data_IF_495005566415
#
_entry.id   IF_495005566415
#
_cell.length_a   1.000
_cell.length_b   1.000
_cell.length_c   1.000
_cell.angle_alpha   90.00
_cell.angle_beta   90.00
_cell.angle_gamma   90.00
#
_symmetry.space_group_name_H-M   'P 1'
#
loop_
_entity.id
_entity.type
_entity.pdbx_description
1 polymer ?
#
# COMPACT_ATOMS: atom_id res chain seq x y z
N UNK A 1 0.91 7.42 -31.00
CA UNK A 1 -0.06 7.79 -30.63
C UNK A 1 0.67 8.31 -29.38
N UNK A 2 0.10 9.53 -28.46
CA UNK A 2 0.69 9.82 -27.55
C UNK A 2 0.19 8.71 -26.31
N UNK A 3 1.25 8.75 -25.65
CA UNK A 3 1.72 7.90 -24.24
C UNK A 3 0.07 8.51 -22.97
N UNK A 4 -0.45 7.35 -22.62
CA UNK A 4 -0.81 7.54 -21.16
C UNK A 4 -0.24 7.46 -20.29
N UNK A 5 -0.13 8.31 -18.98
CA UNK A 5 0.87 8.72 -18.45
C UNK A 5 0.18 8.48 -16.94
N UNK A 6 0.09 7.80 -16.09
CA UNK A 6 -0.31 7.74 -14.73
C UNK A 6 0.22 7.69 -13.47
N UNK A 7 0.50 8.37 -12.96
CA UNK A 7 1.50 8.55 -11.68
C UNK A 7 0.71 7.60 -10.38
N UNK A 8 1.34 7.11 -9.98
CA UNK A 8 0.78 6.20 -8.48
C UNK A 8 1.70 6.93 -7.59
N UNK A 9 0.85 7.18 -5.86
CA UNK A 9 1.65 8.13 -5.32
C UNK A 9 1.10 6.77 -4.01
N UNK A 10 2.36 7.39 -3.23
CA UNK A 10 2.38 6.25 -1.83
C UNK A 10 1.19 6.81 -0.93
N UNK A 11 1.40 5.95 -0.26
CA UNK A 11 0.28 5.98 1.53
C UNK A 11 0.40 7.34 1.87
N UNK A 12 -1.10 8.06 2.18
CA UNK A 12 -1.66 9.39 2.69
C UNK A 12 -2.04 9.13 4.17
N UNK A 13 -1.86 9.14 5.01
CA UNK A 13 -2.12 9.79 6.37
C UNK A 13 -2.28 11.48 7.04
N UNK A 14 -3.28 11.46 7.13
CA UNK A 14 -3.21 12.50 8.19
C UNK A 14 -3.40 13.11 9.77
N UNK A 15 -3.37 11.76 10.08
CA UNK A 15 -3.84 11.48 11.48
C UNK A 15 -2.86 12.50 12.50
N UNK A 16 -1.61 12.47 12.27
CA UNK A 16 -0.60 13.28 12.91
C UNK A 16 -0.45 14.39 12.21
N UNK A 17 -0.94 14.80 11.11
CA UNK A 17 -0.93 16.58 10.46
C UNK A 17 -1.49 17.22 11.26
N UNK A 18 -1.44 18.77 11.47
CA UNK A 18 -1.41 19.48 11.88
C UNK A 18 -1.43 20.93 11.16
N UNK A 19 -0.76 21.07 10.26
CA UNK A 19 -0.93 22.15 9.73
C UNK A 19 -2.24 22.01 9.02
N UNK A 20 -3.15 22.55 9.17
CA UNK A 20 -4.35 22.81 8.68
C UNK A 20 -5.28 24.17 8.13
N UNK A 21 -5.99 24.53 7.10
CA UNK A 21 -6.25 25.92 6.76
C UNK A 21 -5.89 26.82 5.59
N UNK A 22 -6.53 27.37 4.74
CA UNK A 22 -5.92 28.08 3.62
C UNK A 22 -4.85 27.58 2.87
N UNK A 23 -5.00 27.47 1.82
CA UNK A 23 -3.32 26.99 1.19
C UNK A 23 -2.50 25.92 1.63
N UNK A 24 -2.94 25.34 2.66
CA UNK A 24 -2.04 24.54 3.42
C UNK A 24 -1.34 23.35 2.33
N UNK A 25 -2.20 22.67 1.31
CA UNK A 25 -2.08 21.90 0.52
C UNK A 25 -1.49 22.34 -0.65
N UNK A 26 -1.79 22.97 -1.34
CA UNK A 26 -0.81 24.06 -2.19
C UNK A 26 0.57 24.10 -1.53
N UNK A 27 1.12 24.66 0.02
CA UNK A 27 1.98 24.88 -0.01
C UNK A 27 3.09 23.28 0.04
N UNK A 28 2.10 22.05 0.85
CA UNK A 28 2.70 21.27 1.14
C UNK A 28 3.24 20.56 -0.78
N UNK A 29 2.41 20.41 -1.28
CA UNK A 29 2.83 20.43 -2.83
C UNK A 29 3.30 20.95 -4.08
N UNK A 30 3.77 22.51 -3.76
CA UNK A 30 4.20 23.65 -4.51
C UNK A 30 5.45 22.79 -5.28
N UNK A 31 6.15 22.44 -4.49
CA UNK A 31 7.34 21.70 -5.59
C UNK A 31 6.94 20.48 -6.52
N UNK A 32 5.83 19.76 -6.73
CA UNK A 32 5.33 18.87 -7.09
C UNK A 32 4.50 19.01 -8.53
N UNK A 33 4.27 20.38 -8.58
CA UNK A 33 2.98 20.69 -9.38
C UNK A 33 3.23 20.54 -11.04
N UNK A 34 4.24 20.65 -11.19
CA UNK A 34 5.23 20.59 -12.55
C UNK A 34 4.76 18.67 -13.04
N UNK A 35 5.01 17.92 -11.72
CA UNK A 35 4.99 16.45 -12.12
C UNK A 35 3.53 16.34 -11.92
N UNK A 36 2.79 16.52 -11.19
CA UNK A 36 1.64 16.52 -11.38
C UNK A 36 0.75 16.65 -12.55
N UNK A 37 0.62 17.93 -13.15
CA UNK A 37 0.34 18.24 -13.79
C UNK A 37 0.70 17.35 -14.95
N UNK A 38 1.63 17.10 -15.34
CA UNK A 38 2.27 15.98 -16.62
C UNK A 38 1.28 15.02 -16.89
N UNK A 39 0.42 14.33 -15.59
CA UNK A 39 -0.36 12.86 -15.75
C UNK A 39 -1.27 13.10 -16.13
N UNK A 40 -1.88 12.48 -17.27
CA UNK A 40 -3.52 12.24 -16.93
C UNK A 40 -4.19 11.79 -16.09
N UNK A 41 -3.59 11.78 -15.19
CA UNK A 41 -4.30 10.40 -13.69
C UNK A 41 -2.92 10.38 -12.81
N UNK A 42 -3.80 11.28 -11.80
CA UNK A 42 -2.90 11.14 -9.90
C UNK A 42 -3.56 10.05 -9.28
N UNK A 43 -3.46 8.93 -9.22
CA UNK A 43 -3.83 8.12 -8.50
C UNK A 43 -3.16 8.36 -7.09
N UNK A 44 -3.95 8.20 -6.13
CA UNK A 44 -3.57 8.46 -4.41
C UNK A 44 -4.12 7.22 -3.35
N UNK A 45 -2.92 6.32 -2.86
CA UNK A 45 -3.48 5.79 -2.03
C UNK A 45 -3.75 6.14 -0.79
N UNK A 46 -5.15 6.65 -0.44
CA UNK A 46 -5.72 6.97 0.99
C UNK A 46 -5.82 6.25 1.91
N UNK A 47 -5.49 6.18 2.61
CA UNK A 47 -5.04 5.64 3.76
C UNK A 47 -6.08 5.11 4.72
N UNK A 48 -6.29 6.42 5.10
CA UNK A 48 -7.23 6.93 6.53
C UNK A 48 -8.46 7.04 5.82
N UNK A 49 -10.06 6.97 6.64
CA UNK A 49 -10.85 7.63 6.52
C UNK A 49 -11.00 8.87 6.55
N UNK A 50 -11.92 9.95 5.77
CA UNK A 50 -11.52 11.37 6.23
C UNK A 50 -12.86 11.46 6.42
N UNK A 51 -13.44 11.77 8.02
CA UNK A 51 -14.28 11.70 8.73
C UNK A 51 -14.40 12.47 9.75
N UNK A 52 -15.40 13.56 10.27
CA UNK A 52 -15.37 14.42 11.84
C UNK A 52 -15.12 13.40 12.52
N UNK A 53 -14.16 13.56 14.04
CA UNK A 53 -14.20 12.85 15.26
C UNK A 53 -15.74 12.72 15.96
N UNK A 54 -16.16 11.42 15.93
CA UNK A 54 -17.62 11.29 16.72
C UNK A 54 -18.68 10.59 15.67
N UNK A 55 -18.03 10.92 14.13
CA UNK A 55 -18.76 9.77 12.98
C UNK A 55 -17.92 8.44 13.02
N UNK A 56 -18.82 7.51 13.01
CA UNK A 56 -18.63 6.20 13.90
C UNK A 56 -17.69 5.70 14.88
N UNK A 57 -17.49 4.74 15.29
CA UNK A 57 -16.20 4.37 16.35
C UNK A 57 -15.45 3.73 16.13
N UNK A 58 -14.00 3.63 16.71
CA UNK A 58 -13.14 3.14 16.52
C UNK A 58 -13.94 1.11 16.47
N UNK A 59 -13.47 0.62 15.39
CA UNK A 59 -13.77 -0.98 15.51
C UNK A 59 -12.39 -1.93 16.12
N UNK A 60 -13.45 -3.01 16.89
CA UNK A 60 -12.04 -3.78 17.76
C UNK A 60 -11.53 -4.58 16.50
N UNK A 61 -9.95 -3.83 16.46
CA UNK A 61 -8.76 -4.39 15.64
C UNK A 61 -7.61 -4.35 16.51
N UNK A 62 -6.40 -5.07 15.94
CA UNK A 62 -4.85 -5.03 16.09
C UNK A 62 -4.68 -4.00 15.22
N UNK A 63 -3.68 -3.33 15.92
CA UNK A 63 -2.97 -1.96 15.92
C UNK A 63 -3.98 -0.74 16.33
N UNK A 64 -3.12 0.49 15.69
CA UNK A 64 -4.17 1.82 16.28
C UNK A 64 -5.51 2.15 14.79
N UNK A 65 -6.73 2.63 15.30
CA UNK A 65 -7.70 2.72 14.88
C UNK A 65 -7.04 4.12 14.02
N UNK A 66 -7.40 4.71 12.57
CA UNK A 66 -6.84 5.85 12.56
C UNK A 66 -7.86 6.50 11.48
N UNK A 67 -8.12 7.66 12.19
CA UNK A 67 -9.29 8.64 11.23
C UNK A 67 -8.46 10.18 11.03
N UNK A 68 -8.98 10.50 9.61
CA UNK A 68 -8.03 12.04 9.29
C UNK A 68 -9.48 12.76 9.51
N UNK A 69 -8.70 14.17 9.66
CA UNK A 69 -9.77 15.13 9.48
C UNK A 69 -10.44 15.30 8.11
N UNK A 70 -11.32 15.56 7.46
CA UNK A 70 -12.61 15.62 6.42
C UNK A 70 -12.09 17.06 5.83
N UNK A 71 -11.42 17.90 6.13
CA UNK A 71 -10.88 19.09 5.27
C UNK A 71 -9.30 19.00 4.84
N UNK A 72 -8.94 17.59 4.76
CA UNK A 72 -7.88 16.90 3.95
C UNK A 72 -8.10 16.85 2.44
N UNK A 73 -9.76 16.70 1.97
CA UNK A 73 -9.98 16.19 1.18
C UNK A 73 -9.30 17.48 0.09
N UNK A 74 -8.89 18.97 0.72
CA UNK A 74 -7.86 19.56 -0.22
C UNK A 74 -6.84 19.52 -0.79
N UNK A 75 -6.16 18.22 0.04
CA UNK A 75 -5.14 17.86 -0.25
C UNK A 75 -5.13 16.88 -1.84
N UNK A 76 -6.33 16.53 -1.77
CA UNK A 76 -6.44 15.52 -3.00
C UNK A 76 -6.80 16.08 -4.02
N UNK A 77 -7.89 17.35 -4.11
CA UNK A 77 -8.14 18.69 -4.84
C UNK A 77 -6.61 18.90 -5.52
N UNK A 78 -6.25 19.85 -4.83
CA UNK A 78 -4.40 20.24 -5.18
C UNK A 78 -3.80 18.97 -5.62
N UNK A 79 -3.54 18.18 -5.40
CA UNK A 79 -2.71 17.30 -5.87
C UNK A 79 -3.57 16.87 -7.34
N UNK A 80 -4.81 16.81 -7.52
CA UNK A 80 -5.33 16.85 -9.07
C UNK A 80 -5.67 15.41 -9.14
N UNK A 81 -5.79 14.73 -7.87
CA UNK A 81 -6.41 13.47 -7.60
C UNK A 81 -7.51 12.75 -8.48
N UNK A 82 -7.17 12.13 -9.49
CA UNK A 82 -7.90 11.31 -10.71
C UNK A 82 -8.80 10.53 -10.19
N UNK A 83 -7.97 9.49 -9.61
CA UNK A 83 -8.97 8.49 -8.41
C UNK A 83 -7.98 8.32 -7.14
N UNK A 84 -8.64 8.14 -5.94
CA UNK A 84 -8.56 7.65 -4.53
C UNK A 84 -8.52 5.84 -4.56
N UNK A 85 -7.28 5.07 -4.03
CA UNK A 85 -7.63 4.20 -3.71
C UNK A 85 -8.26 3.79 -2.06
N UNK A 86 -8.60 3.44 -1.97
CA UNK A 86 -9.01 3.24 -0.36
C UNK A 86 -9.12 1.93 -0.10
N UNK A 87 -8.62 0.46 -0.98
CA UNK A 87 -8.70 -1.05 -0.76
C UNK A 87 -7.11 -1.22 -0.21
N UNK A 88 -7.27 -0.33 1.70
CA UNK A 88 -6.06 -0.90 2.42
C UNK A 88 -6.72 -1.00 3.78
N UNK A 89 -5.89 -1.33 4.93
CA UNK A 89 -6.37 -2.12 6.11
C UNK A 89 -6.61 -0.67 7.09
N UNK A 90 -6.74 0.73 7.23
CA UNK A 90 -6.92 1.33 7.89
C UNK A 90 -8.34 2.29 7.62
N UNK A 91 -8.82 1.94 5.87
CA UNK A 91 -10.05 2.90 5.43
C UNK A 91 -11.33 2.38 6.50
N UNK A 92 -11.33 1.46 7.01
CA UNK A 92 -12.51 0.51 7.73
C UNK A 92 -12.26 0.77 9.29
N UNK A 93 -11.51 1.47 9.39
CA UNK A 93 -11.28 1.48 10.81
C UNK A 93 -12.37 2.48 12.00
N UNK A 94 -13.02 2.97 11.48
CA UNK A 94 -13.88 3.79 12.23
C UNK A 94 -15.38 3.08 11.75
N UNK A 95 -15.23 1.89 11.29
CA UNK A 95 -16.81 1.29 10.84
C UNK A 95 -17.38 1.64 9.35
N UNK A 96 -19.16 1.68 9.06
CA UNK A 96 -19.74 1.62 8.09
C UNK A 96 -20.11 3.54 8.10
N UNK A 97 -20.15 3.82 9.29
CA UNK A 97 -20.52 5.44 8.81
C UNK A 97 -19.25 6.43 8.35
N UNK A 98 -17.95 6.03 8.89
CA UNK A 98 -16.98 7.04 8.86
C UNK A 98 -16.55 6.23 6.97
N UNK A 99 -16.44 5.30 7.21
CA UNK A 99 -16.64 5.23 5.76
C UNK A 99 -17.48 5.36 4.65
N UNK A 100 -19.06 5.67 4.65
CA UNK A 100 -19.79 6.14 4.30
C UNK A 100 -19.45 7.79 4.13
N UNK A 101 -19.20 8.38 5.13
CA UNK A 101 -18.88 9.62 4.97
C UNK A 101 -17.23 10.21 4.32
N UNK A 102 -16.91 9.41 4.22
CA UNK A 102 -15.75 9.56 2.95
C UNK A 102 -16.18 9.01 2.04
N UNK A 103 -16.63 8.12 1.33
CA UNK A 103 -16.81 7.93 0.00
C UNK A 103 -18.11 9.57 -0.30
N UNK A 104 -19.19 9.77 0.52
CA UNK A 104 -19.75 10.96 0.00
C UNK A 104 -18.87 12.29 -0.09
N UNK A 105 -18.14 12.30 0.56
CA UNK A 105 -17.27 13.96 0.50
C UNK A 105 -16.33 13.72 -0.50
N UNK A 106 -15.63 11.89 -1.12
CA UNK A 106 -14.81 12.28 -2.13
C UNK A 106 -15.97 12.38 -3.63
N UNK A 107 -17.07 12.03 -3.30
CA UNK A 107 -18.19 11.90 -4.41
C UNK A 107 -18.47 13.71 -4.39
N UNK A 108 -18.59 14.22 -3.47
CA UNK A 108 -18.96 15.56 -3.11
C UNK A 108 -17.64 16.86 -4.03
N UNK A 109 -16.77 16.11 -4.06
CA UNK A 109 -15.49 16.99 -4.47
C UNK A 109 -15.03 16.13 -5.91
N UNK A 110 -15.73 15.33 -6.97
CA UNK A 110 -15.54 14.61 -8.04
C UNK A 110 -14.46 14.20 -7.98
N UNK A 111 -13.86 13.39 -6.65
CA UNK A 111 -12.73 12.41 -6.91
C UNK A 111 -13.57 11.30 -6.68
N UNK A 112 -13.25 10.05 -7.74
CA UNK A 112 -13.87 8.80 -8.10
C UNK A 112 -12.96 8.24 -6.77
N UNK A 113 -13.18 6.61 -6.42
CA UNK A 113 -12.64 6.25 -5.59
C UNK A 113 -12.73 4.72 -5.91
N UNK A 114 -11.95 3.96 -5.53
CA UNK A 114 -11.69 2.00 -5.99
C UNK A 114 -11.99 1.32 -4.54
N UNK A 115 -11.74 0.26 -4.30
CA UNK A 115 -10.95 -0.17 -3.36
C UNK A 115 -11.90 -0.77 -1.77
N UNK A 116 -13.64 0.25 -2.08
CA UNK A 116 -14.08 -0.24 -1.10
C UNK A 116 -15.03 0.47 -1.21
N UNK A 117 -16.50 -0.03 -0.35
CA UNK A 117 -17.73 -0.17 -1.01
C UNK A 117 -18.71 -0.54 0.19
N UNK A 118 -20.41 -0.22 -0.21
CA UNK A 118 -21.34 -0.67 0.65
C UNK A 118 -21.23 -2.08 0.61
N UNK A 119 -20.57 -3.17 -0.14
CA UNK A 119 -20.63 -4.43 0.70
C UNK A 119 -19.50 -4.96 -0.48
N UNK A 120 -19.12 -6.25 -0.80
CA UNK A 120 -18.15 -6.63 -1.26
C UNK A 120 -17.89 -6.66 -2.66
N UNK A 121 -19.08 -6.53 -3.34
CA UNK A 121 -19.07 -6.37 -5.22
C UNK A 121 -19.04 -4.54 -5.09
N UNK A 122 -19.27 -4.10 -4.48
CA UNK A 122 -19.34 -2.88 -4.98
C UNK A 122 -17.47 -2.18 -4.27
N UNK A 123 -17.16 -3.09 -3.31
CA UNK A 123 -15.85 -2.69 -3.17
C UNK A 123 -14.41 -3.16 -4.17
N UNK A 124 -14.76 -4.54 -4.50
CA UNK A 124 -14.14 -5.03 -5.80
C UNK A 124 -14.25 -4.06 -7.52
N UNK A 125 -15.37 -3.05 -7.50
CA UNK A 125 -15.31 -2.60 -8.54
C UNK A 125 -14.36 -1.52 -9.44
N UNK A 126 -13.83 -1.67 -10.39
CA UNK A 126 -13.31 -1.28 -11.50
C UNK A 126 -13.28 -0.01 -11.69
N UNK A 127 -12.65 1.12 -11.22
CA UNK A 127 -12.47 2.33 -11.98
C UNK A 127 -12.37 2.18 -13.49
N UNK A 128 -12.92 2.26 -14.67
CA UNK A 128 -12.56 2.54 -16.13
C UNK A 128 -12.21 4.14 -16.67
N UNK A 129 -11.18 4.31 -17.54
CA UNK A 129 -11.47 5.57 -18.23
C UNK A 129 -10.63 4.80 -19.54
N UNK A 130 -11.00 5.78 -20.24
CA UNK A 130 -10.26 6.18 -22.03
C UNK A 130 -9.02 7.57 -22.10
N UNK A 131 -8.18 7.22 -22.08
CA UNK A 131 -7.01 7.94 -22.29
C UNK A 131 -6.01 7.82 -23.68
N UNK A 132 -6.09 9.17 -24.02
CA UNK A 132 -5.26 9.08 -25.81
C UNK A 132 -5.87 7.48 -26.76
N UNK A 133 -7.04 7.57 -26.28
CA UNK A 133 -7.48 6.40 -27.15
C UNK A 133 -6.84 4.49 -26.62
N UNK A 134 -6.63 4.39 -25.47
CA UNK A 134 -6.38 3.06 -24.85
C UNK A 134 -7.39 2.94 -23.86
N UNK A 135 -8.13 2.16 -23.43
CA UNK A 135 -9.11 1.98 -22.14
C UNK A 135 -8.65 1.37 -21.14
N UNK A 136 -8.63 1.51 -19.99
CA UNK A 136 -7.63 1.28 -19.31
C UNK A 136 -9.32 0.94 -17.16
N UNK A 137 -8.58 -0.18 -17.40
CA UNK A 137 -9.51 -0.58 -15.90
C UNK A 137 -8.46 -0.69 -15.03
N UNK A 138 -8.88 -0.16 -13.87
CA UNK A 138 -7.71 0.11 -12.33
C UNK A 138 -8.67 -0.74 -11.09
N UNK A 139 -8.26 -1.60 -10.65
CA UNK A 139 -9.04 -2.53 -9.35
C UNK A 139 -7.87 -2.77 -8.40
N UNK A 140 -8.61 -2.29 -6.86
CA UNK A 140 -8.01 -2.47 -5.90
C UNK A 140 -8.12 -3.37 -4.72
N UNK A 141 -7.32 -3.65 -4.45
CA UNK A 141 -7.64 -4.66 -3.42
C UNK A 141 -6.18 -4.67 -2.12
N UNK A 142 -6.51 -5.22 -0.95
CA UNK A 142 -5.81 -5.40 -0.08
C UNK A 142 -5.71 -6.43 1.13
N UNK A 143 -4.72 -6.69 1.81
CA UNK A 143 -4.64 -7.61 2.96
C UNK A 143 -5.76 -7.79 3.69
N UNK A 144 -5.99 -9.25 3.89
CA UNK A 144 -7.31 -9.19 4.98
C UNK A 144 -6.78 -8.74 6.58
N UNK A 145 -6.78 -7.77 6.90
CA UNK A 145 -6.58 -7.15 8.55
C UNK A 145 -8.14 -7.43 9.03
N UNK A 146 -8.66 -5.96 9.19
CA UNK A 146 -9.73 -5.86 9.64
C UNK A 146 -10.59 -4.84 8.93
N UNK A 147 -12.11 -4.23 9.11
CA UNK A 147 -12.44 -3.21 7.90
C UNK A 147 -13.10 -3.87 6.80
N UNK A 148 -12.74 -4.93 6.25
CA UNK A 148 -12.73 -5.73 4.65
C UNK A 148 -14.70 -6.11 4.45
N UNK A 149 -15.23 -5.65 3.66
CA UNK A 149 -16.29 -5.97 2.95
C UNK A 149 -17.08 -6.89 2.99
N UNK A 150 -18.24 -7.07 3.68
CA UNK A 150 -18.80 -8.62 3.70
C UNK A 150 -19.93 -8.61 2.40
N UNK A 151 -20.60 -9.45 2.40
CA UNK A 151 -21.87 -9.72 1.28
C UNK A 151 -22.88 -8.33 1.69
N UNK A 152 -23.13 -8.14 2.87
CA UNK A 152 -24.35 -6.78 3.40
C UNK A 152 -23.24 -6.01 4.28
N UNK A 153 -22.41 -5.62 4.07
CA UNK A 153 -21.58 -4.75 5.20
C UNK A 153 -20.45 -4.13 4.47
N UNK A 154 -19.90 -2.99 4.73
CA UNK A 154 -19.47 -2.01 4.10
C UNK A 154 -18.16 -2.18 4.81
N UNK A 155 -17.13 -1.56 3.76
CA UNK A 155 -15.82 -2.36 4.09
C UNK A 155 -15.09 -2.04 3.27
N UNK A 156 -13.28 -2.54 3.02
CA UNK A 156 -12.31 -2.88 1.85
C UNK A 156 -12.50 -4.04 1.52
N UNK A 157 -12.19 -3.93 0.04
CA UNK A 157 -12.02 -5.07 -1.15
C UNK A 157 -10.28 -6.25 -0.40
N UNK A 158 -10.97 -6.69 0.57
CA UNK A 158 -9.88 -7.59 1.08
C UNK A 158 -9.27 -8.77 0.25
N UNK A 159 -8.08 -9.02 -0.08
CA UNK A 159 -7.96 -10.25 -1.37
C UNK A 159 -8.28 -11.39 -1.23
N UNK A 160 -8.88 -11.74 -2.00
CA UNK A 160 -9.51 -13.39 -2.55
C UNK A 160 -8.69 -13.85 -4.23
N UNK A 161 -7.96 -14.91 -4.34
CA UNK A 161 -7.69 -15.15 -5.28
C UNK A 161 -8.48 -15.31 -6.70
N UNK A 162 -9.57 -16.33 -5.99
CA UNK A 162 -10.87 -16.19 -7.07
C UNK A 162 -11.29 -15.07 -7.67
N UNK A 163 -11.84 -14.26 -6.36
CA UNK A 163 -12.63 -13.09 -6.91
C UNK A 163 -11.55 -11.91 -7.78
N UNK A 164 -10.36 -11.73 -7.36
CA UNK A 164 -9.86 -10.98 -8.31
C UNK A 164 -9.56 -11.61 -9.49
N UNK A 165 -9.21 -12.60 -9.49
CA UNK A 165 -9.11 -13.10 -10.55
C UNK A 165 -10.19 -13.01 -11.55
N UNK A 166 -11.02 -13.40 -11.17
CA UNK A 166 -12.51 -13.54 -12.09
C UNK A 166 -12.58 -11.96 -12.51
N UNK A 167 -12.91 -11.19 -11.45
CA UNK A 167 -12.24 -9.77 -11.69
C UNK A 167 -11.63 -8.87 -12.81
N UNK A 168 -10.58 -9.24 -12.76
CA UNK A 168 -8.90 -9.13 -14.06
C UNK A 168 -10.06 -9.77 -15.21
N UNK A 169 -10.27 -10.88 -15.39
CA UNK A 169 -11.00 -12.34 -16.59
C UNK A 169 -12.07 -10.82 -17.32
N UNK A 170 -12.91 -9.95 -16.29
CA UNK A 170 -14.16 -9.53 -16.78
C UNK A 170 -13.70 -8.44 -17.27
N UNK A 171 -12.56 -7.33 -16.31
CA UNK A 171 -11.74 -6.48 -16.84
C UNK A 171 -11.03 -6.09 -18.01
N UNK A 172 -10.26 -7.38 -18.39
CA UNK A 172 -10.41 -7.59 -20.01
C UNK A 172 -10.28 -7.78 -21.02
N UNK A 173 -11.99 -8.13 -20.79
CA UNK A 173 -12.79 -8.17 -21.73
C UNK A 173 -14.04 -6.88 -22.46
N UNK A 174 -13.40 -5.93 -21.52
CA UNK A 174 -14.09 -4.31 -22.17
C UNK A 174 -12.64 -3.27 -21.92
N UNK A 175 -11.86 -3.70 -21.43
CA UNK A 175 -10.56 -2.57 -21.66
C UNK A 175 -8.70 -3.35 -21.91
N UNK A 176 -8.46 -2.67 -23.01
CA UNK A 176 -7.10 -2.87 -23.51
C UNK A 176 -6.32 -3.38 -22.43
N UNK A 177 -6.08 -2.59 -21.06
CA UNK A 177 -5.13 -2.53 -19.63
C UNK A 177 -6.00 -2.74 -18.69
N UNK A 178 -5.21 -3.58 -17.89
CA UNK A 178 -6.10 -3.69 -16.37
C UNK A 178 -4.85 -3.57 -15.64
N UNK A 179 -4.84 -2.98 -14.88
CA UNK A 179 -4.22 -2.37 -13.69
C UNK A 179 -4.35 -2.81 -12.29
N UNK A 180 -3.72 -3.65 -11.81
CA UNK A 180 -4.40 -4.24 -10.25
C UNK A 180 -3.26 -3.20 -9.07
N UNK A 181 -3.75 -2.44 -8.04
CA UNK A 181 -3.27 -2.05 -6.89
C UNK A 181 -3.95 -2.73 -5.96
N UNK A 182 -2.63 -2.71 -5.04
CA UNK A 182 -2.27 -3.81 -4.00
C UNK A 182 -1.78 -3.41 -2.81
N UNK A 183 -3.04 -3.13 -1.79
CA UNK A 183 -2.00 -2.65 -0.39
C UNK A 183 -1.91 -4.07 0.48
N UNK A 184 -0.72 -4.40 0.86
CA UNK A 184 -0.10 -5.09 1.70
C UNK A 184 1.42 -5.63 1.65
N UNK A 185 2.00 -6.55 2.45
CA UNK A 185 3.35 -6.64 2.55
C UNK A 185 3.78 -6.86 4.12
N UNK A 186 5.10 -6.62 4.24
CA UNK A 186 5.94 -6.40 5.65
C UNK A 186 6.54 -5.03 5.75
N UNK A 187 5.87 -4.46 6.68
CA UNK A 187 6.16 -3.25 7.16
C UNK A 187 7.58 -3.13 7.27
N UNK A 188 8.47 -1.72 6.25
CA UNK A 188 9.78 -1.75 6.72
C UNK A 188 10.59 -2.72 5.82
N UNK A 189 10.25 -3.68 5.70
CA UNK A 189 11.40 -4.51 5.16
C UNK A 189 11.67 -4.27 3.48
N UNK A 190 13.00 -3.62 3.60
CA UNK A 190 13.57 -3.14 2.52
C UNK A 190 12.93 -4.11 0.85
N UNK A 191 12.60 -4.95 1.30
CA UNK A 191 12.43 -6.05 0.04
C UNK A 191 11.43 -6.71 0.03
N UNK A 192 10.44 -7.55 -0.66
CA UNK A 192 9.39 -7.77 -0.91
C UNK A 192 9.22 -9.37 -0.29
N UNK A 193 8.59 -10.05 0.02
CA UNK A 193 8.29 -10.86 0.67
C UNK A 193 8.82 -12.06 -0.41
N UNK A 194 8.92 -13.50 -0.50
CA UNK A 194 8.46 -14.46 -1.26
C UNK A 194 7.41 -14.74 -1.57
N UNK A 195 6.02 -14.62 -1.18
CA UNK A 195 4.85 -14.81 -1.11
C UNK A 195 4.61 -13.57 -1.46
N UNK A 196 4.66 -12.35 -1.34
CA UNK A 196 4.23 -11.01 -1.75
C UNK A 196 4.51 -11.18 -3.12
N UNK A 197 6.18 -11.69 -3.77
CA UNK A 197 6.44 -11.40 -5.08
C UNK A 197 5.42 -12.47 -5.56
N UNK A 198 5.08 -13.52 -5.26
CA UNK A 198 4.74 -15.05 -5.34
C UNK A 198 2.78 -14.43 -5.66
N UNK A 199 2.63 -13.64 -5.24
CA UNK A 199 0.67 -13.65 -4.95
C UNK A 199 1.07 -12.06 -6.58
N UNK A 200 1.84 -10.79 -6.01
CA UNK A 200 1.85 -10.24 -7.60
C UNK A 200 1.88 -10.78 -8.73
N UNK A 201 2.90 -11.63 -9.26
CA UNK A 201 3.29 -12.33 -10.63
C UNK A 201 2.11 -13.60 -10.42
N UNK A 202 1.25 -13.50 -9.49
CA UNK A 202 0.05 -14.33 -9.79
C UNK A 202 -0.49 -13.24 -10.34
N UNK A 203 -0.90 -12.13 -10.09
CA UNK A 203 -2.21 -11.45 -10.68
C UNK A 203 -1.50 -11.08 -12.18
N UNK A 204 -0.49 -10.87 -12.28
CA UNK A 204 0.06 -10.97 -13.47
C UNK A 204 -0.72 -12.10 -14.53
N UNK A 205 -0.36 -13.19 -13.78
CA UNK A 205 -0.49 -14.55 -14.92
C UNK A 205 -1.78 -14.44 -14.93
N UNK A 206 -2.44 -13.90 -14.16
CA UNK A 206 -4.42 -13.76 -14.11
C UNK A 206 -4.76 -12.87 -15.01
N UNK A 207 -3.70 -12.59 -15.56
CA UNK A 207 -4.11 -10.90 -17.12
C UNK A 207 -3.59 -9.89 -16.36
N UNK A 208 -3.46 -9.08 -15.14
CA UNK A 208 -2.86 -7.96 -14.87
C UNK A 208 -2.00 -7.50 -16.07
N UNK A 209 -2.06 -6.51 -16.88
CA UNK A 209 -0.86 -6.05 -17.53
C UNK A 209 0.11 -5.00 -16.39
N UNK A 210 -0.57 -4.78 -15.54
CA UNK A 210 0.59 -3.63 -14.61
C UNK A 210 -0.15 -4.71 -12.63
N UNK A 211 1.34 -4.62 -11.71
CA UNK A 211 0.18 -4.11 -10.36
C UNK A 211 1.65 -2.96 -9.76
N UNK A 212 0.70 -2.25 -9.49
CA UNK A 212 1.07 -1.47 -8.27
C UNK A 212 0.65 -1.76 -6.49
N UNK A 213 1.86 -1.73 -5.67
CA UNK A 213 2.02 -1.86 -4.50
C UNK A 213 2.37 -0.80 -3.71
N UNK A 214 2.09 -0.84 -2.16
CA UNK A 214 1.97 -0.41 -1.11
C UNK A 214 1.81 -0.44 0.22
N UNK A 215 1.67 -0.04 1.07
CA UNK A 215 1.67 -0.55 2.81
C UNK A 215 3.25 -0.47 3.61
N UNK A 216 4.21 -0.81 2.85
CA UNK A 216 5.52 -1.49 3.67
C UNK A 216 5.97 0.28 4.45
N UNK A 217 5.07 1.13 3.95
CA UNK A 217 5.99 2.53 4.40
C UNK A 217 7.29 2.61 4.00
N UNK A 218 7.86 1.52 3.70
CA UNK A 218 9.39 2.32 2.57
C UNK A 218 9.44 1.98 1.64
N UNK A 219 10.25 2.43 0.71
CA UNK A 219 10.62 2.06 -0.70
C UNK A 219 11.28 0.99 -1.23
N UNK A 220 10.87 -0.03 -1.86
CA UNK A 220 11.19 -1.34 -2.58
C UNK A 220 11.00 -1.04 -3.94
N UNK A 221 12.07 -1.99 -4.54
CA UNK A 221 12.30 -2.07 -6.09
C UNK A 221 10.82 -2.67 -6.69
N UNK A 222 11.10 -2.52 -8.09
CA UNK A 222 10.22 -2.91 -9.47
C UNK A 222 10.34 -4.13 -9.92
N UNK A 223 10.08 -4.74 -10.53
CA UNK A 223 10.39 -6.20 -11.71
C UNK A 223 9.52 -5.56 -12.85
N UNK A 224 9.84 -6.65 -13.75
CA UNK A 224 9.06 -7.28 -15.05
C UNK A 224 8.75 -8.27 -15.05
N UNK A 225 7.98 -8.88 -14.83
CA UNK A 225 7.44 -10.33 -14.98
C UNK A 225 6.76 -10.40 -16.27
N UNK A 226 6.76 -11.08 -16.95
CA UNK A 226 6.31 -11.26 -18.35
C UNK A 226 6.15 -10.15 -19.23
N UNK A 227 6.99 -9.81 -19.25
CA UNK A 227 7.21 -7.85 -19.52
C UNK A 227 5.79 -6.92 -19.26
N UNK A 228 5.34 -7.19 -18.31
CA UNK A 228 4.68 -6.47 -17.18
C UNK A 228 5.36 -6.36 -16.14
N UNK A 229 4.54 -4.79 -15.72
CA UNK A 229 5.95 -3.89 -14.45
C UNK A 229 5.03 -4.31 -13.17
N UNK A 230 5.63 -4.75 -12.13
CA UNK A 230 5.10 -4.84 -10.45
C UNK A 230 5.74 -4.01 -9.78
N UNK A 231 5.29 -2.58 -9.72
CA UNK A 231 5.72 -2.12 -8.70
C UNK A 231 5.81 -2.59 -7.10
N UNK A 232 6.34 -2.69 -6.13
CA UNK A 232 6.22 -3.77 -4.87
C UNK A 232 6.09 -2.87 -3.92
N UNK A 233 6.39 -1.58 -3.40
CA UNK A 233 6.25 -0.19 -2.59
C UNK A 233 7.04 0.65 -2.96
N UNK A 234 5.81 1.97 -2.83
CA UNK A 234 6.61 3.37 -3.11
C UNK A 234 6.59 3.81 -2.00
N UNK A 235 6.52 3.38 -0.64
CA UNK A 235 6.91 4.77 0.37
C UNK A 235 5.67 5.38 0.52
N UNK A 236 5.93 6.08 1.69
CA UNK A 236 4.79 7.32 1.59
C UNK A 236 4.62 8.08 1.43
N UNK A 237 3.55 8.85 0.64
CA UNK A 237 3.29 10.43 0.10
C UNK A 237 3.27 11.17 1.07
N UNK A 238 2.29 10.77 1.82
CA UNK A 238 2.50 12.28 3.21
C UNK A 238 1.99 11.21 4.20
N UNK A 239 2.62 11.22 4.90
CA UNK A 239 2.49 9.98 6.50
C UNK A 239 3.43 10.37 7.19
N UNK A 240 2.81 11.62 8.34
CA UNK A 240 3.38 12.36 9.41
C UNK A 240 3.34 11.15 10.28
N UNK A 241 4.04 10.36 11.08
CA UNK A 241 3.91 9.87 12.60
C UNK A 241 4.52 10.38 13.46
N UNK A 242 3.92 10.89 14.71
CA UNK A 242 5.10 11.50 15.68
C UNK A 242 5.80 10.97 16.60
N UNK A 243 5.95 9.71 16.52
CA UNK A 243 6.90 8.77 17.07
C UNK A 243 8.12 8.56 16.06
N UNK A 244 7.79 8.67 15.00
CA UNK A 244 8.78 8.28 13.89
C UNK A 244 10.05 9.09 13.83
N UNK A 245 10.94 9.29 13.55
CA UNK A 245 12.19 10.22 13.28
C UNK A 245 13.24 9.72 12.03
N UNK A 246 13.14 8.73 11.65
CA UNK A 246 13.83 7.91 10.86
C UNK A 246 13.16 7.86 9.35
N UNK A 247 14.52 8.86 8.83
CA UNK A 247 14.49 8.83 7.51
C UNK A 247 13.51 7.98 6.52
N UNK A 248 13.84 6.57 6.65
CA UNK A 248 13.15 5.94 5.62
C UNK A 248 11.87 6.14 5.41
N UNK A 249 10.97 6.17 6.40
CA UNK A 249 9.67 6.70 6.63
C UNK A 249 9.03 7.86 6.11
N UNK A 250 9.57 8.89 5.72
CA UNK A 250 9.91 10.10 5.13
C UNK A 250 10.22 10.48 3.67
N UNK A 251 10.68 9.20 3.26
CA UNK A 251 11.28 9.09 1.87
C UNK A 251 10.19 8.07 0.69
N UNK A 252 9.88 7.99 -0.10
CA UNK A 252 9.21 7.40 -1.48
C UNK A 252 9.52 7.78 -3.07
N UNK A 253 9.07 7.13 -3.58
CA UNK A 253 8.48 7.60 -4.82
C UNK A 253 7.45 7.68 -5.60
N UNK A 254 6.63 8.74 -6.49
CA UNK A 254 5.83 8.26 -7.47
C UNK A 254 6.30 7.45 -8.33
N UNK A 255 5.40 6.59 -9.01
CA UNK A 255 5.63 5.53 -9.67
C UNK A 255 5.11 5.95 -11.24
N UNK A 256 5.53 6.43 -12.19
CA UNK A 256 4.82 6.99 -13.35
C UNK A 256 5.04 5.98 -13.88
N UNK A 257 3.85 5.19 -14.23
CA UNK A 257 3.67 4.08 -15.06
C UNK A 257 2.93 4.81 -16.83
N UNK A 258 4.17 4.75 -17.67
CA UNK A 258 4.07 5.32 -19.30
C UNK A 258 2.78 3.45 -19.71
N UNK A 259 1.73 4.42 -20.46
CA UNK A 259 1.41 3.17 -21.26
C UNK A 259 1.16 3.77 -22.77
N UNK A 260 2.27 3.03 -23.63
CA UNK A 260 2.60 3.33 -24.63
C UNK A 260 2.82 1.74 -25.43
N UNK A 261 3.52 1.80 -26.76
CA UNK A 261 3.53 0.52 -27.47
C UNK A 261 4.07 -0.80 -26.32
N UNK A 262 4.54 -0.15 -25.14
CA UNK A 262 5.26 -1.12 -23.68
C UNK A 262 4.81 -0.61 -22.73
N UNK A 263 4.46 -1.03 -21.29
CA UNK A 263 4.47 -0.27 -20.23
C UNK A 263 5.74 -0.49 -19.66
N UNK A 264 5.74 0.93 -19.22
CA UNK A 264 7.04 0.87 -18.62
C UNK A 264 6.58 1.92 -17.18
N UNK A 265 7.80 1.80 -16.47
CA UNK A 265 7.65 1.94 -14.95
C UNK A 265 8.80 3.23 -14.79
N UNK A 266 8.43 4.62 -14.64
CA UNK A 266 9.36 5.51 -13.67
C UNK A 266 9.18 5.89 -12.27
N UNK A 267 10.48 5.66 -11.53
CA UNK A 267 10.09 6.39 -10.32
C UNK A 267 10.33 7.58 -10.43
N UNK A 268 9.68 8.49 -9.38
CA UNK A 268 10.21 9.86 -9.36
C UNK A 268 10.50 10.29 -7.71
N UNK A 269 11.52 9.84 -7.05
CA UNK A 269 11.57 10.41 -5.83
C UNK A 269 11.43 11.48 -5.18
N UNK A 270 11.06 11.15 -4.02
CA UNK A 270 11.15 12.37 -3.18
C UNK A 270 11.21 11.96 -1.81
N UNK A 271 11.35 13.22 -1.14
CA UNK A 271 11.65 13.11 0.68
C UNK A 271 10.26 13.99 0.78
N UNK A 272 9.54 13.92 2.22
CA UNK A 272 8.63 14.89 2.80
C UNK A 272 9.42 15.77 4.04
N UNK A 273 9.05 16.71 4.55
CA UNK A 273 9.55 17.34 5.85
C UNK A 273 9.03 16.12 7.16
N UNK A 274 9.82 16.48 7.76
CA UNK A 274 9.51 15.01 9.52
C UNK A 274 7.78 15.74 9.88
N UNK A 275 7.68 17.29 9.97
CA UNK A 275 6.74 17.77 10.74
C UNK A 275 5.67 17.82 9.40
N UNK A 276 6.05 17.44 7.87
CA UNK A 276 5.06 17.01 7.27
C UNK A 276 4.53 18.41 6.65
N UNK A 277 5.15 19.50 6.39
CA UNK A 277 5.15 20.50 5.83
C UNK A 277 5.33 20.42 4.38
N UNK A 278 6.20 19.97 3.62
CA UNK A 278 6.31 20.18 2.48
C UNK A 278 7.18 18.73 1.53
N UNK A 279 6.75 18.55 0.77
CA UNK A 279 7.15 17.21 -0.49
C UNK A 279 8.32 18.23 -1.29
N UNK A 280 9.33 17.21 -1.48
CA UNK A 280 10.40 17.81 -2.20
C UNK A 280 10.85 16.45 -2.83
N UNK A 281 10.59 17.06 -4.01
CA UNK A 281 11.51 16.20 -5.75
C UNK A 281 12.93 15.93 -5.33
N UNK A 282 13.62 14.67 -5.91
CA UNK A 282 15.04 14.75 -5.53
C UNK A 282 15.59 15.53 -6.78
N UNK A 283 16.76 15.67 -6.24
CA UNK A 283 17.60 16.33 -7.45
C UNK A 283 18.82 15.82 -7.21
N UNK A 284 19.93 16.18 -8.09
CA UNK A 284 21.30 16.17 -8.24
C UNK A 284 21.99 14.43 -7.55
N UNK A 285 22.65 14.87 -6.38
CA UNK A 285 23.66 13.54 -6.58
C UNK A 285 22.32 12.45 -5.42
N UNK A 286 21.67 13.53 -4.84
CA UNK A 286 20.61 12.57 -3.78
C UNK A 286 19.59 11.80 -4.67
N UNK A 287 18.75 12.61 -5.88
CA UNK A 287 18.04 11.49 -6.59
C UNK A 287 19.33 10.36 -7.82
N UNK A 288 20.26 10.96 -8.08
CA UNK A 288 21.03 9.56 -8.64
C UNK A 288 21.33 8.41 -7.29
N UNK A 289 21.58 8.92 -6.45
CA UNK A 289 22.22 7.72 -5.51
C UNK A 289 20.60 6.90 -5.54
N UNK A 290 19.52 7.63 -5.15
CA UNK A 290 18.45 7.02 -4.68
C UNK A 290 17.97 6.37 -5.71
N UNK A 291 18.53 6.57 -6.79
CA UNK A 291 17.40 5.66 -8.18
C UNK A 291 18.38 4.85 -8.43
N UNK A 292 19.77 4.52 -8.09
CA UNK A 292 20.18 3.71 -7.76
C UNK A 292 20.32 2.96 -7.05
N UNK A 293 19.97 2.73 -5.75
CA UNK A 293 19.36 2.32 -4.38
C UNK A 293 17.99 1.76 -4.53
N UNK A 294 17.06 1.90 -5.61
CA UNK A 294 16.01 1.86 -6.15
C UNK A 294 16.30 0.40 -7.15
N UNK A 295 17.06 0.68 -7.86
CA UNK A 295 17.48 -0.37 -9.08
C UNK A 295 18.23 -1.43 -8.44
N UNK A 296 19.32 -1.18 -7.09
CA UNK A 296 19.67 -2.19 -6.53
C UNK A 296 18.65 -3.09 -5.99
N UNK A 297 17.66 -2.54 -5.40
CA UNK A 297 16.49 -3.46 -4.73
C UNK A 297 16.21 -4.03 -5.75
N UNK A 298 15.71 -3.70 -6.91
CA UNK A 298 15.22 -4.48 -8.29
C UNK A 298 15.71 -5.34 -8.39
N UNK A 299 17.13 -5.43 -8.65
CA UNK A 299 17.69 -6.46 -9.37
C UNK A 299 17.62 -7.83 -8.12
N UNK A 300 17.29 -7.72 -6.83
CA UNK A 300 17.34 -8.67 -5.22
C UNK A 300 15.70 -9.81 -6.17
N UNK A 301 14.87 -9.01 -6.63
CA UNK A 301 13.62 -9.33 -6.68
C UNK A 301 13.50 -10.41 -7.42
N UNK A 302 14.30 -10.87 -8.39
CA UNK A 302 13.90 -12.46 -9.43
C UNK A 302 14.53 -12.95 -9.02
N UNK A 303 15.74 -13.13 -8.03
CA UNK A 303 16.93 -14.01 -7.62
C UNK A 303 15.78 -14.80 -6.55
N UNK A 304 15.09 -16.01 -6.98
CA UNK A 304 14.45 -16.74 -5.41
C UNK A 304 15.07 -17.38 -4.68
N UNK A 305 16.21 -17.35 -4.43
CA UNK A 305 16.95 -17.98 -3.29
C UNK A 305 18.01 -16.64 -2.35
N UNK A 306 18.16 -15.83 -3.17
CA UNK A 306 18.80 -14.22 -2.51
C UNK A 306 17.44 -13.78 -1.88
N UNK A 307 16.61 -13.77 -2.42
CA UNK A 307 14.95 -12.64 -1.79
C UNK A 307 14.71 -13.45 -0.81
N UNK A 308 14.74 -15.01 -1.25
CA UNK A 308 14.20 -16.34 0.54
C UNK A 308 15.55 -15.73 1.67
N UNK A 309 17.04 -15.93 1.53
CA UNK A 309 17.43 -15.34 2.18
C UNK A 309 17.54 -14.30 3.22
N UNK A 310 17.43 -12.93 2.05
CA UNK A 310 17.08 -11.63 2.92
C UNK A 310 15.57 -12.05 3.53
N UNK A 311 14.72 -12.33 2.84
CA UNK A 311 13.54 -12.53 3.76
C UNK A 311 13.89 -14.02 5.40
N UNK A 312 14.52 -14.52 5.20
CA UNK A 312 15.19 -15.26 6.74
C UNK A 312 15.51 -14.64 7.63
N UNK A 313 16.58 -13.74 6.58
CA UNK A 313 17.06 -12.44 8.09
C UNK A 313 15.61 -11.44 8.50
N UNK A 314 15.16 -10.78 7.40
CA UNK A 314 13.77 -10.15 8.15
C UNK A 314 12.82 -11.04 9.16
N UNK A 315 12.71 -11.92 9.45
CA UNK A 315 12.00 -13.51 9.91
C UNK A 315 13.02 -12.94 11.04
N UNK A 316 13.97 -12.85 11.51
CA UNK A 316 14.62 -12.81 12.78
C UNK A 316 14.76 -11.34 13.04
N UNK A 317 14.27 -10.62 12.57
CA UNK A 317 14.12 -8.76 12.82
C UNK A 317 12.47 -8.54 13.20
N UNK A 318 11.86 -9.12 12.87
CA UNK A 318 10.62 -8.68 12.84
C UNK A 318 9.45 -10.05 13.42
N UNK A 319 9.92 -11.07 13.00
CA UNK A 319 8.70 -12.45 13.12
C UNK A 319 8.80 -12.77 14.53
N UNK A 320 9.93 -12.65 14.98
CA UNK A 320 10.30 -13.11 16.31
C UNK A 320 9.11 -12.18 17.72
N UNK A 321 8.71 -10.95 17.72
CA UNK A 321 7.71 -9.95 17.98
C UNK A 321 6.26 -10.46 17.47
N UNK A 322 6.06 -11.13 16.65
CA UNK A 322 5.34 -11.63 15.81
C UNK A 322 4.27 -13.22 16.74
N UNK A 323 5.43 -13.91 16.47
CA UNK A 323 5.95 -15.11 17.08
C UNK A 323 5.40 -14.95 18.79
N UNK A 324 5.71 -14.40 19.68
CA UNK A 324 5.50 -13.88 20.83
C UNK A 324 3.97 -13.69 20.91
N UNK A 325 3.38 -13.07 20.14
CA UNK A 325 1.75 -12.46 20.67
C UNK A 325 0.85 -14.00 19.67
N UNK A 326 1.66 -14.74 18.95
CA UNK A 326 1.10 -16.16 18.77
C UNK A 326 0.59 -16.89 20.38
N UNK A 327 -0.18 -16.58 21.14
CA UNK A 327 -0.63 -17.40 22.16
C UNK A 327 -1.44 -17.53 22.14
N UNK A 328 -2.24 -19.55 22.52
CA UNK A 328 -3.55 -19.65 23.06
C UNK A 328 -3.77 -20.18 24.11
N UNK A 329 -4.46 -19.17 24.65
CA UNK A 329 -4.89 -19.20 25.80
C UNK A 329 -6.11 -19.87 26.02
N UNK A 330 -6.60 -20.76 27.42
CA UNK A 330 -7.83 -21.33 27.55
C UNK A 330 -9.31 -20.41 27.47
N UNK A 331 -8.71 -19.06 28.09
CA UNK A 331 -9.62 -18.23 27.83
C UNK A 331 -10.15 -17.36 26.78
N UNK A 332 -9.50 -17.57 25.46
CA UNK A 332 -9.97 -17.24 24.21
C UNK A 332 -10.93 -18.42 23.80
N UNK A 333 -11.38 -19.71 24.31
CA UNK A 333 -12.40 -20.61 23.71
C UNK A 333 -13.48 -20.70 25.43
N UNK A 334 -13.20 -19.52 26.05
CA UNK A 334 -14.42 -19.20 26.76
C UNK A 334 -15.36 -18.72 26.45
N UNK A 335 -17.02 -18.76 27.07
CA UNK A 335 -18.56 -18.57 26.88
C UNK A 335 -18.36 -16.92 26.81
N UNK A 336 -17.67 -15.68 27.73
CA UNK A 336 -17.78 -14.57 28.39
C UNK A 336 -16.09 -13.74 27.77
N UNK A 337 -15.31 -14.79 26.65
CA UNK A 337 -14.30 -13.20 25.92
C UNK A 337 -14.92 -11.90 25.31
N UNK A 338 -14.18 -11.30 25.70
CA UNK A 338 -14.45 -9.64 24.79
C UNK A 338 -13.54 -9.79 23.94
N UNK A 339 -14.09 -9.78 22.84
CA UNK A 339 -13.55 -9.38 21.32
C UNK A 339 -11.95 -9.01 20.82
N UNK A 340 -11.86 -7.88 21.68
CA UNK A 340 -10.48 -7.60 21.53
C UNK A 340 -9.39 -8.29 22.28
N UNK A 341 -9.68 -9.41 22.73
CA UNK A 341 -8.59 -10.59 23.30
C UNK A 341 -8.12 -11.12 22.51
N UNK A 342 -8.48 -11.20 21.69
CA UNK A 342 -8.64 -12.59 20.76
C UNK A 342 -7.82 -11.91 18.89
N UNK A 343 -8.28 -10.14 18.90
CA UNK A 343 -7.55 -9.62 17.37
C UNK A 343 -6.58 -10.38 16.95
N UNK A 344 -5.87 -9.74 17.84
CA UNK A 344 -4.28 -9.87 17.62
C UNK A 344 -4.23 -11.18 16.76
N UNK A 345 -4.41 -12.42 16.86
CA UNK A 345 -4.73 -13.70 16.36
C UNK A 345 -5.54 -14.29 15.09
N UNK A 346 -6.03 -13.21 14.80
CA UNK A 346 -7.12 -12.93 14.00
C UNK A 346 -6.21 -12.52 13.02
N UNK A 347 -5.66 -11.09 12.73
CA UNK A 347 -4.93 -10.79 12.57
C UNK A 347 -3.63 -11.15 11.82
N UNK A 348 -3.00 -12.16 12.38
CA UNK A 348 -1.82 -12.76 12.59
C UNK A 348 -2.42 -13.88 11.40
N UNK A 349 -3.64 -14.40 11.55
CA UNK A 349 -3.76 -15.76 10.49
C UNK A 349 -4.55 -14.83 9.80
N UNK A 350 -5.38 -13.92 9.14
CA UNK A 350 -6.11 -13.75 7.99
C UNK A 350 -4.98 -12.42 7.41
N UNK A 351 -4.19 -12.00 7.77
CA UNK A 351 -2.99 -11.11 6.77
C UNK A 351 -2.13 -11.96 6.13
N UNK A 352 -1.85 -12.09 5.07
CA UNK A 352 -1.16 -12.79 4.16
C UNK A 352 0.09 -12.65 4.84
N UNK A 353 0.39 -11.39 4.78
CA UNK A 353 1.89 -11.15 5.04
C UNK A 353 2.38 -11.55 6.75
N UNK A 354 1.47 -11.20 7.46
CA UNK A 354 1.41 -11.40 8.95
C UNK A 354 1.23 -13.03 9.06
N UNK A 355 0.64 -13.44 8.37
CA UNK A 355 1.02 -15.32 8.26
C UNK A 355 1.82 -15.81 7.61
N UNK A 356 2.48 -15.16 6.57
CA UNK A 356 3.91 -15.87 5.77
C UNK A 356 4.72 -15.68 6.76
N UNK A 357 5.22 -14.15 7.23
CA UNK A 357 6.13 -13.78 8.48
C UNK A 357 5.84 -14.90 9.55
N UNK A 358 4.73 -15.31 10.45
CA UNK A 358 4.82 -16.35 11.44
C UNK A 358 5.21 -17.61 10.53
N UNK A 359 4.57 -17.87 9.64
CA UNK A 359 4.81 -19.42 9.39
C UNK A 359 6.58 -19.56 8.81
N UNK A 360 6.69 -18.76 8.22
CA UNK A 360 8.73 -18.96 8.22
C UNK A 360 9.44 -18.70 9.05
N UNK A 361 8.95 -17.60 10.30
CA UNK A 361 10.02 -17.66 11.48
C UNK A 361 9.62 -19.26 11.98
N UNK A 362 8.58 -19.55 12.23
CA UNK A 362 8.30 -20.87 12.94
C UNK A 362 9.72 -22.21 12.14
N UNK A 363 9.61 -22.10 10.88
CA UNK A 363 9.98 -22.90 10.30
C UNK A 363 11.41 -23.02 10.28
N UNK A 364 11.88 -21.65 10.29
CA UNK A 364 13.70 -21.32 10.98
C UNK A 364 13.50 -21.83 11.72
N UNK A 365 12.61 -21.88 12.65
CA UNK A 365 12.60 -22.30 14.27
C UNK A 365 12.82 -23.65 14.71
N UNK A 366 12.12 -24.31 13.61
CA UNK A 366 11.69 -26.18 13.70
C UNK A 366 13.10 -26.91 12.75
N UNK A 367 13.75 -26.31 11.86
CA UNK A 367 15.10 -26.62 10.90
C UNK A 367 16.03 -26.33 11.88
N UNK A 368 16.28 -25.42 12.93
CA UNK A 368 17.10 -25.39 13.78
C UNK A 368 17.87 -23.75 12.67
N UNK A 369 17.69 -22.86 11.64
CA UNK A 369 17.62 -22.47 10.95
C UNK A 369 17.70 -20.56 11.35
N UNK A 370 17.46 -20.83 12.30
CA UNK A 370 17.26 -19.34 13.31
C UNK A 370 18.73 -19.00 13.49
N UNK A 371 19.56 -19.49 13.69
CA UNK A 371 21.51 -18.82 13.88
C UNK A 371 21.83 -18.06 12.71
N UNK A 372 22.00 -19.23 11.30
CA UNK A 372 22.44 -18.65 10.48
C UNK A 372 21.30 -17.22 9.72
N UNK A 373 19.85 -17.70 10.23
CA UNK A 373 19.27 -16.58 9.37
C UNK A 373 19.35 -15.07 10.23
N UNK A 374 19.83 -15.17 11.62
CA UNK A 374 20.25 -13.78 12.02
C UNK A 374 21.38 -13.50 11.45
N UNK A 375 22.30 -14.35 10.99
CA UNK A 375 23.60 -13.68 10.33
C UNK A 375 23.33 -12.19 9.40
N UNK A 376 22.39 -12.32 8.44
CA UNK A 376 21.88 -11.84 7.37
C UNK A 376 21.11 -10.78 7.74
N UNK A 377 20.84 -10.55 9.19
CA UNK A 377 19.83 -9.26 9.88
C UNK A 377 20.88 -8.15 9.64
N UNK A 378 22.04 -8.05 9.57
CA UNK A 378 22.55 -7.08 9.52
C UNK A 378 22.91 -6.09 8.16
N UNK A 379 22.77 -6.65 7.34
CA UNK A 379 22.94 -6.91 5.94
C UNK A 379 21.25 -5.90 5.48
N UNK A 380 20.31 -6.44 5.66
CA UNK A 380 18.94 -5.93 5.62
C UNK A 380 18.43 -4.98 6.40
N UNK A 381 19.46 -4.58 7.40
CA UNK A 381 19.62 -3.24 8.53
C UNK A 381 20.07 -2.34 7.67
N UNK A 382 21.28 -2.62 6.57
CA UNK A 382 22.04 -2.09 5.34
C UNK A 382 21.03 -1.59 4.81
N UNK A 383 20.19 -2.50 4.04
CA UNK A 383 19.17 -2.37 2.59
C UNK A 383 18.07 -1.38 3.03
N UNK A 384 18.05 -1.15 4.83
CA UNK A 384 16.82 -0.12 4.92
C UNK A 384 17.54 1.01 5.15
N UNK A 385 18.55 1.58 4.56
CA UNK A 385 19.72 3.10 4.63
C UNK A 385 19.40 3.41 2.95
N UNK A 386 18.29 4.02 3.00
CA UNK A 386 18.28 5.15 1.88
C UNK A 386 19.36 6.36 1.77
N UNK A 387 20.10 5.90 0.56
CA UNK A 387 21.59 6.82 0.44
C UNK A 387 21.12 8.14 0.19
N UNK A 388 21.66 9.49 0.90
CA UNK A 388 21.76 10.69 0.96
C UNK A 388 23.08 11.21 0.16
#
# INVERSE_FOLDING_TARGET
>A
MRETKLLFCGDVCFRHQKNRGPGHAASILSELETVLDSADKVIINLETPLAPDGVGAPITKSGPALISDPSWVDFLEEAGCGLAVMANNHTGDYGEDALSYTTELLTGHSIPYIGAGSDIDEAYSAYRFTSNGTSVSIIAVCENEFGTAGKSSAGTAGYAPERIGSKIAEEKLVSDKVIVVFHGGCENNPVPSPGCRARYRNLVRLGADAVIAGHTHCIQGYEYFQGCPIVYSMGNFLFKWSSIEEEPWYRGYIAELSIGDRLTVRPIPYRFDTDGSKIHPLAGDELEKTLAYIEKLSLLIPDTDELQRLYDGWCTISGLSYIKRLVAKDEYFSAQRAPDEIVHLKNLLSCESHNELMRRTLELAFTGKLGEAKEIAAEIRELQKIPT
#
